data_IF_081064499360
#
_entry.id   IF_081064499360
#
_cell.length_a   1.000
_cell.length_b   1.000
_cell.length_c   1.000
_cell.angle_alpha   90.00
_cell.angle_beta   90.00
_cell.angle_gamma   90.00
#
_symmetry.space_group_name_H-M   'P 1'
#
loop_
_entity.id
_entity.type
_entity.pdbx_description
1 polymer ?
#
# COMPACT_ATOMS: atom_id res chain seq x y z
N UNK A 1 -27.05 -54.57 -13.82
CA UNK A 1 -26.05 -53.54 -13.70
C UNK A 1 -26.99 -52.52 -14.72
N UNK A 2 -27.16 -51.09 -13.90
CA UNK A 2 -27.83 -50.27 -14.12
C UNK A 2 -26.90 -49.06 -15.13
N UNK A 3 -27.33 -48.82 -16.14
CA UNK A 3 -26.56 -47.59 -17.34
C UNK A 3 -27.37 -46.62 -17.77
N UNK A 4 -26.96 -45.78 -17.24
CA UNK A 4 -27.41 -44.34 -17.42
C UNK A 4 -26.87 -43.73 -19.05
N UNK A 5 -27.07 -43.19 -19.31
CA UNK A 5 -26.11 -42.28 -20.23
C UNK A 5 -27.01 -40.54 -20.57
N UNK A 6 -25.37 -39.58 -20.58
CA UNK A 6 -25.51 -38.24 -21.02
C UNK A 6 -24.99 -37.88 -22.23
N UNK A 7 -25.77 -36.79 -22.88
CA UNK A 7 -26.20 -36.33 -24.50
C UNK A 7 -25.99 -35.13 -24.36
N UNK A 8 -24.82 -34.45 -24.88
CA UNK A 8 -25.12 -32.90 -25.03
C UNK A 8 -24.91 -32.18 -26.61
N UNK A 9 -26.17 -31.98 -26.92
CA UNK A 9 -26.37 -31.89 -28.57
C UNK A 9 -26.17 -30.31 -28.98
N UNK A 10 -25.41 -29.93 -30.09
CA UNK A 10 -25.46 -28.55 -30.65
C UNK A 10 -26.16 -28.26 -31.81
N UNK A 11 -27.04 -27.16 -31.77
CA UNK A 11 -28.46 -26.70 -32.52
C UNK A 11 -27.91 -27.42 -34.17
N UNK A 12 -26.48 -27.16 -34.69
CA UNK A 12 -26.57 -26.68 -35.65
C UNK A 12 -25.51 -28.43 -36.48
N UNK A 13 -25.75 -28.96 -36.04
CA UNK A 13 -25.72 -30.23 -36.66
C UNK A 13 -26.66 -31.14 -38.16
N UNK A 14 -26.29 -30.44 -39.40
CA UNK A 14 -26.78 -31.83 -39.95
C UNK A 14 -27.08 -32.98 -39.87
N UNK A 15 -27.98 -33.87 -39.58
CA UNK A 15 -27.84 -35.76 -39.25
C UNK A 15 -26.85 -36.05 -40.18
N UNK A 16 -25.68 -35.91 -39.58
CA UNK A 16 -24.40 -36.79 -39.65
C UNK A 16 -24.01 -37.99 -38.77
N UNK A 17 -24.92 -39.20 -39.21
CA UNK A 17 -24.48 -40.34 -38.55
C UNK A 17 -23.62 -41.02 -37.81
N UNK A 18 -22.17 -39.81 -37.82
CA UNK A 18 -21.10 -40.35 -37.12
C UNK A 18 -21.07 -39.41 -36.23
N UNK A 19 -21.95 -38.61 -35.63
CA UNK A 19 -22.38 -37.86 -34.22
C UNK A 19 -23.27 -38.63 -33.48
N UNK A 20 -23.73 -40.09 -33.82
CA UNK A 20 -24.51 -40.83 -32.82
C UNK A 20 -23.65 -41.89 -32.35
N UNK A 21 -22.53 -41.46 -31.49
CA UNK A 21 -21.79 -42.27 -30.93
C UNK A 21 -22.14 -43.18 -29.71
N UNK A 22 -23.46 -43.03 -29.27
CA UNK A 22 -24.47 -44.09 -28.65
C UNK A 22 -25.06 -44.53 -29.76
N UNK A 23 -24.83 -46.22 -30.49
CA UNK A 23 -25.50 -45.95 -31.70
C UNK A 23 -27.30 -46.70 -30.66
N UNK A 24 -27.97 -46.78 -31.54
CA UNK A 24 -29.34 -47.46 -30.90
C UNK A 24 -29.41 -48.84 -30.44
N UNK A 25 -28.04 -49.61 -30.57
CA UNK A 25 -28.12 -51.01 -29.61
C UNK A 25 -27.53 -51.00 -28.11
N UNK A 26 -26.65 -49.64 -28.22
CA UNK A 26 -26.22 -49.39 -27.12
C UNK A 26 -27.54 -48.66 -25.88
N UNK A 27 -28.21 -47.29 -26.45
CA UNK A 27 -29.15 -46.69 -26.32
C UNK A 27 -30.44 -47.81 -25.51
N UNK A 28 -30.61 -49.10 -26.15
CA UNK A 28 -31.35 -50.15 -25.62
C UNK A 28 -31.29 -50.52 -24.14
N UNK A 29 -30.07 -51.02 -23.64
CA UNK A 29 -29.48 -51.32 -22.58
C UNK A 29 -29.55 -49.97 -21.31
N UNK A 30 -29.87 -49.00 -21.84
CA UNK A 30 -30.06 -47.91 -21.16
C UNK A 30 -30.96 -47.97 -20.54
N UNK A 31 -30.77 -47.19 -19.26
CA UNK A 31 -32.85 -47.59 -18.15
C UNK A 31 -32.97 -45.86 -18.68
N UNK A 32 -32.21 -44.63 -18.44
CA UNK A 32 -32.50 -43.43 -18.81
C UNK A 32 -31.46 -42.63 -19.83
N UNK A 33 -32.08 -41.80 -20.46
CA UNK A 33 -31.04 -40.95 -21.34
C UNK A 33 -31.25 -39.66 -20.53
N UNK A 34 -30.62 -38.52 -20.23
CA UNK A 34 -30.36 -37.26 -20.19
C UNK A 34 -30.15 -36.62 -21.12
N UNK A 35 -30.88 -35.70 -21.82
CA UNK A 35 -30.57 -34.64 -23.21
C UNK A 35 -30.59 -33.55 -22.79
N UNK A 36 -29.18 -32.89 -22.97
CA UNK A 36 -28.96 -31.38 -22.98
C UNK A 36 -28.97 -30.81 -24.26
N UNK A 37 -29.24 -29.72 -24.99
CA UNK A 37 -28.88 -29.23 -25.78
C UNK A 37 -28.44 -26.97 -25.84
N UNK A 38 -26.70 -27.40 -26.50
CA UNK A 38 -26.86 -25.87 -26.83
C UNK A 38 -27.68 -25.00 -26.89
N UNK A 39 -27.74 -24.45 -26.34
CA UNK A 39 -28.41 -23.05 -26.32
C UNK A 39 -27.47 -21.58 -26.49
N UNK A 40 -27.97 -21.05 -28.14
CA UNK A 40 -26.65 -20.13 -28.08
C UNK A 40 -26.87 -18.70 -27.45
N UNK A 41 -28.50 -18.31 -26.77
CA UNK A 41 -28.46 -17.48 -25.86
C UNK A 41 -27.49 -17.56 -24.51
N UNK A 42 -27.61 -19.22 -23.97
CA UNK A 42 -27.51 -19.66 -22.64
C UNK A 42 -26.31 -21.11 -22.85
N UNK A 43 -24.99 -20.60 -22.95
CA UNK A 43 -24.23 -22.02 -23.79
C UNK A 43 -24.09 -23.17 -21.90
N UNK A 44 -24.01 -22.32 -20.59
CA UNK A 44 -23.77 -23.03 -19.39
C UNK A 44 -24.97 -23.69 -19.31
N UNK A 45 -26.20 -23.43 -20.05
CA UNK A 45 -27.45 -24.06 -18.63
C UNK A 45 -27.55 -25.66 -19.76
N UNK A 46 -27.42 -26.25 -18.70
CA UNK A 46 -27.55 -28.00 -18.35
C UNK A 46 -28.26 -28.49 -17.51
N UNK A 47 -29.33 -28.21 -17.72
CA UNK A 47 -30.26 -29.09 -16.19
C UNK A 47 -30.42 -30.54 -16.27
N UNK A 48 -30.54 -31.09 -17.79
CA UNK A 48 -30.32 -32.57 -17.55
C UNK A 48 -29.19 -33.44 -17.11
N UNK A 49 -27.85 -33.12 -17.14
CA UNK A 49 -26.78 -32.98 -16.26
C UNK A 49 -27.16 -32.94 -14.74
N UNK A 50 -27.40 -31.72 -14.26
CA UNK A 50 -27.47 -31.15 -13.03
C UNK A 50 -28.69 -32.46 -12.66
N UNK A 51 -30.14 -32.61 -13.23
CA UNK A 51 -31.22 -33.65 -12.98
C UNK A 51 -29.70 -35.19 -13.10
N UNK A 52 -29.17 -36.01 -13.63
CA UNK A 52 -28.55 -36.74 -13.70
C UNK A 52 -27.63 -37.04 -12.23
N UNK A 53 -26.99 -35.82 -12.04
CA UNK A 53 -26.64 -36.16 -11.13
C UNK A 53 -26.96 -36.26 -9.13
N UNK A 54 -28.14 -35.46 -9.53
CA UNK A 54 -29.55 -35.52 -8.05
C UNK A 54 -29.93 -36.91 -8.22
N UNK A 55 -30.45 -37.28 -9.51
CA UNK A 55 -30.51 -38.94 -9.44
C UNK A 55 -29.74 -40.09 -8.99
N UNK A 56 -28.55 -39.92 -9.86
CA UNK A 56 -27.68 -40.28 -9.41
C UNK A 56 -27.06 -40.53 -8.01
N UNK A 57 -27.59 -39.59 -7.12
CA UNK A 57 -27.52 -39.51 -5.47
C UNK A 57 -28.57 -40.17 -4.68
N UNK A 58 -29.51 -40.26 -5.38
CA UNK A 58 -30.77 -40.91 -5.07
C UNK A 58 -30.75 -42.47 -5.43
N UNK A 59 -30.09 -42.83 -6.39
CA UNK A 59 -29.81 -44.01 -7.09
C UNK A 59 -29.11 -44.07 -7.99
N UNK A 60 -28.08 -44.70 -7.28
CA UNK A 60 -26.33 -44.97 -8.13
C UNK A 60 -26.55 -45.89 -8.99
N UNK A 61 -26.33 -45.02 -10.45
CA UNK A 61 -26.54 -46.20 -11.63
C UNK A 61 -24.82 -46.59 -11.65
N UNK A 62 -24.82 -48.09 -12.05
CA UNK A 62 -23.18 -48.71 -12.00
C UNK A 62 -22.07 -48.10 -13.13
N UNK A 63 -22.70 -47.74 -14.31
CA UNK A 63 -22.03 -46.94 -15.16
C UNK A 63 -22.98 -45.49 -15.86
N UNK A 64 -22.39 -44.73 -16.51
CA UNK A 64 -22.60 -43.41 -16.55
C UNK A 64 -21.91 -43.32 -18.15
N UNK A 65 -22.50 -43.29 -18.87
CA UNK A 65 -22.12 -43.41 -20.46
C UNK A 65 -22.38 -41.99 -21.38
N UNK A 66 -21.31 -41.39 -21.94
CA UNK A 66 -20.82 -39.78 -22.49
C UNK A 66 -20.53 -40.19 -23.58
N UNK A 67 -21.67 -39.51 -24.44
CA UNK A 67 -21.16 -39.41 -26.42
C UNK A 67 -19.03 -39.22 -26.30
N UNK A 68 -18.51 -37.79 -25.30
CA UNK A 68 -17.40 -37.29 -25.22
C UNK A 68 -17.71 -36.58 -23.80
N UNK A 69 -16.30 -37.18 -23.20
CA UNK A 69 -15.63 -36.45 -21.82
C UNK A 69 -16.23 -35.08 -22.22
N UNK A 70 -15.50 -34.42 -22.99
CA UNK A 70 -16.03 -32.81 -23.55
C UNK A 70 -17.24 -32.41 -22.84
N UNK A 71 -17.99 -33.37 -23.53
CA UNK A 71 -19.71 -32.93 -23.38
C UNK A 71 -19.86 -32.44 -21.93
N UNK A 72 -19.63 -32.94 -20.92
CA UNK A 72 -19.55 -32.83 -19.25
C UNK A 72 -19.58 -31.64 -18.66
N UNK A 73 -18.74 -30.73 -19.83
CA UNK A 73 -18.10 -29.33 -19.57
C UNK A 73 -18.07 -28.62 -19.90
N UNK A 74 -17.73 -26.92 -20.14
CA UNK A 74 -17.71 -26.06 -20.60
C UNK A 74 -16.08 -26.19 -21.17
N UNK A 75 -15.23 -26.39 -19.71
CA UNK A 75 -14.17 -26.19 -19.65
C UNK A 75 -13.01 -27.64 -19.40
N UNK A 76 -11.67 -27.61 -19.42
CA UNK A 76 -11.43 -28.94 -19.35
C UNK A 76 -11.49 -28.97 -17.57
N UNK A 77 -11.29 -28.17 -16.63
CA UNK A 77 -11.22 -28.10 -15.13
C UNK A 77 -12.62 -28.55 -14.77
N UNK A 78 -14.16 -27.81 -15.48
CA UNK A 78 -15.13 -28.45 -15.49
C UNK A 78 -15.31 -29.54 -15.72
N UNK A 79 -15.00 -29.90 -17.13
CA UNK A 79 -15.15 -31.62 -17.29
C UNK A 79 -14.62 -32.70 -16.32
N UNK A 80 -13.17 -32.24 -15.86
CA UNK A 80 -13.26 -32.95 -14.67
C UNK A 80 -14.05 -33.07 -13.34
N UNK A 81 -14.24 -31.91 -13.17
CA UNK A 81 -15.11 -31.37 -11.89
C UNK A 81 -15.94 -32.63 -11.88
N UNK A 82 -16.71 -32.68 -13.21
CA UNK A 82 -18.08 -33.28 -13.38
C UNK A 82 -18.29 -34.91 -13.38
N UNK A 83 -16.91 -35.03 -14.05
CA UNK A 83 -16.40 -36.35 -14.31
C UNK A 83 -16.65 -37.33 -12.22
N UNK A 84 -15.49 -36.34 -11.80
CA UNK A 84 -15.20 -36.80 -10.29
C UNK A 84 -16.38 -36.91 -9.49
N UNK A 85 -17.64 -35.80 -9.75
CA UNK A 85 -18.60 -35.74 -9.31
C UNK A 85 -19.26 -36.75 -9.60
N UNK A 86 -19.57 -37.30 -10.49
CA UNK A 86 -20.27 -38.45 -11.02
C UNK A 86 -19.69 -39.83 -10.40
N UNK A 87 -18.42 -39.97 -10.50
CA UNK A 87 -17.57 -41.32 -10.30
C UNK A 87 -17.83 -41.22 -8.52
N UNK A 88 -18.09 -39.79 -7.49
CA UNK A 88 -18.11 -40.02 -5.83
C UNK A 88 -19.34 -40.46 -5.80
N UNK A 89 -20.54 -40.44 -7.01
CA UNK A 89 -21.64 -41.52 -6.01
C UNK A 89 -21.51 -43.01 -6.76
N UNK A 90 -20.19 -43.52 -6.85
CA UNK A 90 -20.49 -44.91 -7.09
C UNK A 90 -20.13 -45.30 -8.41
N UNK A 91 -20.59 -44.52 -9.67
CA UNK A 91 -20.89 -45.10 -11.23
C UNK A 91 -19.47 -44.84 -11.75
N UNK A 92 -19.35 -46.10 -12.60
CA UNK A 92 -18.22 -45.58 -13.68
C UNK A 92 -18.41 -44.63 -14.78
N UNK A 93 -17.80 -43.31 -15.02
CA UNK A 93 -17.91 -42.97 -16.46
C UNK A 93 -17.18 -43.37 -17.75
N UNK A 94 -17.91 -43.50 -18.50
CA UNK A 94 -17.08 -43.78 -19.46
C UNK A 94 -17.60 -43.69 -20.97
N UNK A 95 -16.66 -42.93 -21.88
CA UNK A 95 -16.82 -42.39 -23.14
C UNK A 95 -16.69 -43.30 -24.02
N UNK A 96 -18.32 -42.86 -24.79
CA UNK A 96 -18.46 -43.88 -25.88
C UNK A 96 -17.37 -43.81 -27.13
N UNK A 97 -16.74 -42.36 -27.65
CA UNK A 97 -16.19 -42.20 -28.82
C UNK A 97 -14.84 -42.87 -28.37
N UNK A 98 -14.11 -43.61 -29.28
CA UNK A 98 -12.55 -44.43 -29.48
C UNK A 98 -11.58 -43.57 -29.08
N UNK A 99 -11.57 -42.72 -28.48
CA UNK A 99 -9.99 -41.76 -28.03
C UNK A 99 -10.02 -41.96 -26.68
N UNK A 100 -9.45 -42.54 -26.11
CA UNK A 100 -8.94 -42.43 -24.40
C UNK A 100 -8.42 -41.75 -24.37
N UNK A 101 -8.93 -40.43 -24.37
CA UNK A 101 -8.59 -39.00 -23.58
C UNK A 101 -8.36 -39.13 -22.19
N UNK A 102 -7.25 -39.78 -21.32
CA UNK A 102 -7.33 -40.04 -20.32
C UNK A 102 -7.73 -38.70 -19.78
N UNK A 103 -8.31 -38.75 -18.47
CA UNK A 103 -8.55 -37.22 -17.48
C UNK A 103 -7.39 -36.47 -17.25
N UNK A 104 -6.27 -37.58 -17.07
CA UNK A 104 -4.97 -36.83 -16.54
C UNK A 104 -4.73 -36.02 -17.41
N UNK A 105 -4.17 -36.73 -19.08
CA UNK A 105 -3.80 -35.94 -20.43
C UNK A 105 -4.92 -34.54 -20.13
N UNK A 106 -6.24 -34.83 -19.91
CA UNK A 106 -6.35 -33.34 -20.38
C UNK A 106 -6.79 -32.23 -18.90
N UNK A 107 -6.47 -32.70 -17.59
CA UNK A 107 -5.79 -31.61 -16.81
C UNK A 107 -4.44 -31.58 -17.19
N UNK A 108 -3.50 -32.16 -17.67
CA UNK A 108 -1.91 -31.50 -18.29
C UNK A 108 -2.07 -31.08 -19.20
N UNK A 109 -3.08 -31.21 -20.25
CA UNK A 109 -3.11 -30.10 -21.22
C UNK A 109 -3.14 -28.84 -20.51
N UNK A 110 -4.52 -28.63 -19.36
CA UNK A 110 -5.38 -27.44 -19.35
C UNK A 110 -4.17 -26.59 -18.38
N UNK A 111 -3.43 -27.33 -17.56
CA UNK A 111 -2.55 -26.83 -16.87
C UNK A 111 -1.26 -26.47 -17.63
N UNK A 112 -0.65 -26.89 -18.73
CA UNK A 112 0.19 -25.99 -20.15
C UNK A 112 -0.54 -25.24 -20.56
N UNK A 113 -1.56 -24.90 -20.80
CA UNK A 113 -2.48 -23.70 -21.56
C UNK A 113 -2.16 -22.59 -20.78
N UNK A 114 -3.20 -23.41 -19.38
CA UNK A 114 -2.46 -22.29 -18.29
C UNK A 114 -1.03 -21.47 -18.14
N UNK A 115 -0.09 -22.21 -17.92
CA UNK A 115 1.49 -22.06 -17.84
C UNK A 115 1.71 -21.41 -19.11
N UNK A 116 1.28 -21.44 -19.77
CA UNK A 116 1.56 -21.12 -21.36
C UNK A 116 1.28 -19.82 -21.68
N UNK A 117 -0.06 -19.41 -21.27
CA UNK A 117 -0.63 -17.74 -20.77
C UNK A 117 -0.21 -17.06 -20.04
N UNK A 118 0.50 -17.76 -18.67
CA UNK A 118 1.04 -17.13 -17.39
C UNK A 118 2.22 -16.55 -18.18
N UNK A 119 3.02 -17.24 -18.85
CA UNK A 119 4.22 -16.71 -19.16
C UNK A 119 4.54 -15.40 -20.48
N UNK A 120 3.06 -15.59 -21.12
CA UNK A 120 3.16 -14.49 -22.60
C UNK A 120 2.13 -13.46 -21.74
N UNK A 121 1.84 -13.35 -20.33
CA UNK A 121 1.32 -12.49 -19.47
C UNK A 121 2.77 -11.73 -19.34
N UNK A 122 3.59 -12.58 -18.36
CA UNK A 122 5.00 -12.06 -17.78
C UNK A 122 6.08 -11.64 -18.56
N UNK A 123 5.91 -12.10 -20.22
CA UNK A 123 6.99 -11.61 -21.21
C UNK A 123 6.09 -10.31 -21.46
N UNK A 124 4.82 -10.01 -21.93
CA UNK A 124 4.06 -8.51 -21.94
C UNK A 124 4.01 -7.48 -21.24
N UNK A 125 4.29 -8.16 -19.59
CA UNK A 125 4.47 -7.08 -18.80
C UNK A 125 5.93 -6.65 -18.69
N UNK A 126 7.12 -8.10 -18.58
CA UNK A 126 8.39 -7.15 -18.60
C UNK A 126 8.81 -6.19 -20.36
N UNK A 127 8.19 -6.46 -21.24
CA UNK A 127 8.18 -5.02 -22.14
C UNK A 127 7.69 -4.03 -21.53
N UNK A 128 6.55 -4.47 -21.47
CA UNK A 128 5.63 -2.89 -20.63
C UNK A 128 6.71 -2.21 -19.71
N UNK A 129 7.59 -2.73 -18.78
CA UNK A 129 8.77 -2.49 -18.00
C UNK A 129 9.86 -1.69 -18.41
N UNK A 130 10.51 -2.18 -19.71
CA UNK A 130 11.53 -1.66 -20.60
C UNK A 130 11.38 -0.57 -21.00
N UNK A 131 9.99 0.20 -21.76
CA UNK A 131 9.00 0.78 -21.95
C UNK A 131 8.57 2.30 -20.96
N UNK A 132 8.97 1.66 -20.06
CA UNK A 132 8.42 3.16 -18.35
C UNK A 132 7.14 3.03 -18.66
N UNK A 133 6.16 2.03 -19.40
CA UNK A 133 4.96 2.04 -19.47
C UNK A 133 4.28 1.45 -17.92
N UNK A 134 3.76 1.97 -17.62
CA UNK A 134 2.36 1.92 -16.13
C UNK A 134 2.03 0.44 -16.19
N UNK A 135 1.85 0.08 -14.60
CA UNK A 135 1.40 -1.52 -14.44
C UNK A 135 -0.06 -1.44 -15.01
N UNK A 136 -0.70 -2.95 -15.49
CA UNK A 136 -1.71 -2.93 -15.97
C UNK A 136 -2.83 -2.87 -14.89
N UNK A 137 -3.65 -2.70 -15.53
CA UNK A 137 -5.05 -2.19 -14.60
C UNK A 137 -5.50 -1.12 -13.97
N UNK A 138 -6.46 -0.56 -13.21
CA UNK A 138 -7.15 0.84 -13.15
C UNK A 138 -5.91 1.77 -12.34
N UNK A 139 -6.03 3.04 -12.95
CA UNK A 139 -5.07 4.42 -12.62
C UNK A 139 -4.97 4.37 -11.22
N UNK A 140 -4.26 4.54 -10.42
CA UNK A 140 -4.56 5.48 -9.38
C UNK A 140 -5.17 6.48 -8.99
N UNK A 141 -5.87 6.72 -7.61
CA UNK A 141 -6.73 7.80 -7.74
C UNK A 141 -6.08 9.36 -7.94
N UNK A 142 -6.61 10.35 -8.68
CA UNK A 142 -5.65 11.59 -8.56
C UNK A 142 -4.98 11.35 -10.14
N UNK A 143 -5.26 10.36 -10.67
CA UNK A 143 -4.41 10.16 -12.49
C UNK A 143 -5.48 9.51 -13.10
N UNK A 144 -5.26 9.82 -14.21
CA UNK A 144 -5.91 9.09 -15.70
C UNK A 144 -4.82 8.64 -16.49
N UNK A 145 -5.21 7.11 -17.58
CA UNK A 145 -4.40 6.85 -18.58
C UNK A 145 -4.37 8.15 -19.58
N UNK A 146 -3.34 8.37 -20.25
CA UNK A 146 -3.35 8.74 -21.32
C UNK A 146 -1.96 9.20 -22.21
N UNK A 147 -1.47 9.04 -23.03
CA UNK A 147 -0.46 8.98 -24.07
C UNK A 147 0.25 7.66 -23.36
N UNK A 148 -0.01 6.44 -22.88
CA UNK A 148 1.15 5.78 -22.64
C UNK A 148 1.75 5.59 -20.96
N UNK A 149 1.19 7.01 -20.65
CA UNK A 149 1.91 7.47 -19.32
C UNK A 149 0.57 7.51 -18.23
N UNK A 150 1.04 7.89 -17.17
CA UNK A 150 -0.32 8.39 -15.95
C UNK A 150 -0.18 10.03 -16.32
N UNK A 151 -1.71 10.52 -16.30
CA UNK A 151 -1.31 12.01 -16.30
C UNK A 151 -2.48 12.74 -15.39
N UNK A 152 -2.23 13.79 -14.81
CA UNK A 152 -3.07 14.46 -13.58
C UNK A 152 -4.09 14.70 -13.97
N UNK A 153 -5.53 14.43 -12.94
CA UNK A 153 -6.75 13.79 -13.24
C UNK A 153 -7.01 15.61 -12.37
N UNK A 154 -7.39 16.24 -13.26
CA UNK A 154 -7.95 17.65 -12.69
C UNK A 154 -8.77 17.92 -12.02
N UNK A 155 -10.14 16.50 -11.54
CA UNK A 155 -11.31 16.63 -10.81
C UNK A 155 -10.46 15.68 -9.95
N UNK A 156 -9.77 14.98 -9.46
CA UNK A 156 -9.82 14.37 -8.36
C UNK A 156 -8.42 14.54 -7.78
N UNK A 157 -7.32 14.60 -8.51
CA UNK A 157 -5.82 15.37 -7.63
C UNK A 157 -5.97 16.86 -6.73
N UNK A 158 -6.74 17.31 -6.69
CA UNK A 158 -6.85 18.90 -5.66
C UNK A 158 -7.43 17.92 -4.66
N UNK A 159 -8.14 16.73 -4.24
CA UNK A 159 -8.66 15.99 -3.28
C UNK A 159 -7.27 15.75 -2.64
N UNK A 160 -6.06 15.05 -3.17
CA UNK A 160 -4.92 15.02 -2.84
C UNK A 160 -4.14 16.03 -2.40
N UNK A 161 -3.95 16.97 -2.81
CA UNK A 161 -3.08 18.07 -2.57
C UNK A 161 -3.53 18.09 -1.42
N UNK A 162 -4.52 18.88 -1.50
CA UNK A 162 -5.89 19.39 -0.03
C UNK A 162 -5.25 18.81 1.03
N UNK A 163 -5.37 17.00 1.15
CA UNK A 163 -4.94 16.20 2.38
C UNK A 163 -3.27 15.79 2.18
N UNK A 164 -2.53 16.19 1.28
CA UNK A 164 -1.40 16.70 1.49
C UNK A 164 -0.55 17.73 2.37
N UNK A 165 -1.38 18.95 1.81
CA UNK A 165 -1.03 19.91 2.86
C UNK A 165 -2.01 19.83 4.31
N UNK A 166 -3.09 19.84 4.63
CA UNK A 166 -3.19 19.36 5.64
C UNK A 166 -2.63 18.47 6.66
N UNK A 167 -2.42 17.41 6.07
CA UNK A 167 -1.03 16.87 6.42
C UNK A 167 0.05 17.22 6.78
N UNK A 168 1.03 18.38 5.97
CA UNK A 168 2.13 19.36 6.33
C UNK A 168 2.13 20.19 7.10
N UNK A 169 0.81 20.99 7.02
CA UNK A 169 0.90 21.92 8.16
C UNK A 169 0.23 20.95 9.85
N UNK A 170 -0.34 20.09 10.09
CA UNK A 170 -0.75 19.57 11.19
C UNK A 170 0.20 18.22 11.65
N UNK A 171 0.73 17.54 11.01
CA UNK A 171 1.37 16.61 10.97
C UNK A 171 0.55 15.20 11.18
N UNK A 172 -0.56 15.49 11.33
CA UNK A 172 -1.80 14.37 11.93
C UNK A 172 -2.33 13.90 10.14
N UNK A 173 -1.84 12.25 10.21
CA UNK A 173 -2.87 11.44 9.12
C UNK A 173 -4.23 11.19 9.87
N UNK A 174 -4.72 11.18 10.61
CA UNK A 174 -6.05 10.93 10.96
C UNK A 174 -7.06 12.56 10.37
N UNK A 175 -6.20 13.65 11.15
CA UNK A 175 -6.88 14.92 10.69
C UNK A 175 -6.84 14.80 9.46
N UNK A 176 -6.06 14.97 8.71
CA UNK A 176 -6.05 14.87 7.14
C UNK A 176 -6.82 14.09 6.40
N UNK A 177 -7.30 12.76 7.07
CA UNK A 177 -8.47 11.36 6.39
C UNK A 177 -9.97 12.73 7.00
N UNK A 178 -10.05 12.73 8.27
CA UNK A 178 -10.59 13.49 8.68
C UNK A 178 -11.67 14.83 7.64
N UNK A 179 -10.33 16.22 7.55
CA UNK A 179 -10.51 16.82 6.96
C UNK A 179 -11.38 16.48 5.31
N UNK A 180 -10.72 15.38 4.66
CA UNK A 180 -10.59 15.22 3.54
C UNK A 180 -12.85 14.75 3.44
N UNK A 181 -13.02 13.78 4.31
CA UNK A 181 -14.26 13.80 4.66
C UNK A 181 -15.18 14.68 5.15
N UNK A 182 -14.83 15.62 5.90
CA UNK A 182 -15.59 17.28 6.11
C UNK A 182 -15.25 17.96 4.95
N UNK A 183 -14.62 18.22 3.97
CA UNK A 183 -14.20 19.50 2.85
C UNK A 183 -14.76 18.92 1.88
N UNK A 184 -14.40 17.35 1.05
CA UNK A 184 -14.89 16.93 -0.05
C UNK A 184 -16.23 15.93 0.31
N UNK A 185 -16.39 15.51 1.25
CA UNK A 185 -17.78 14.50 1.24
C UNK A 185 -16.85 12.90 1.60
N UNK A 186 -15.67 13.10 1.31
CA UNK A 186 -14.78 11.45 0.91
C UNK A 186 -14.33 10.83 1.78
N UNK A 187 -15.03 9.90 1.79
CA UNK A 187 -14.43 8.75 2.78
C UNK A 187 -13.46 8.17 2.37
N UNK A 188 -11.98 7.98 2.97
CA UNK A 188 -11.29 7.56 2.69
C UNK A 188 -10.19 6.93 4.14
N UNK A 189 -10.18 5.32 4.21
CA UNK A 189 -9.33 4.79 5.02
C UNK A 189 -8.50 5.43 5.35
N UNK A 190 -7.67 5.31 6.41
CA UNK A 190 -6.04 5.64 6.98
C UNK A 190 -5.04 5.06 6.07
N UNK A 191 -5.37 4.14 5.70
CA UNK A 191 -4.09 3.34 4.80
C UNK A 191 -4.31 3.49 3.45
N UNK A 192 -5.07 4.29 2.96
CA UNK A 192 -5.65 4.75 1.57
C UNK A 192 -4.69 6.27 1.91
N UNK A 193 -4.95 6.99 2.96
CA UNK A 193 -4.17 8.38 3.33
C UNK A 193 -2.92 8.18 3.58
N UNK A 194 -2.38 7.08 3.83
CA UNK A 194 -0.72 6.78 4.17
C UNK A 194 -0.41 6.57 3.15
N UNK A 195 -0.81 5.64 2.09
CA UNK A 195 -0.40 5.41 0.64
C UNK A 195 -0.15 6.55 -0.03
N UNK A 196 -1.24 8.08 -0.14
CA UNK A 196 -1.01 8.85 -0.76
C UNK A 196 0.03 9.43 -0.53
N UNK A 197 0.56 9.52 1.06
CA UNK A 197 1.52 10.26 1.03
C UNK A 197 3.21 9.35 0.82
N UNK A 198 2.96 8.22 1.01
CA UNK A 198 4.09 6.95 0.83
C UNK A 198 4.52 6.52 -0.63
N UNK A 199 3.56 6.38 -1.55
CA UNK A 199 3.21 5.52 -2.47
C UNK A 199 4.28 6.17 -3.64
N UNK A 200 5.38 5.78 -4.39
CA UNK A 200 6.44 6.55 -5.05
C UNK A 200 5.43 6.75 -6.38
N UNK A 201 4.16 6.71 -6.61
CA UNK A 201 2.96 7.28 -7.83
C UNK A 201 2.78 8.43 -7.58
N UNK A 202 2.63 8.67 -6.37
CA UNK A 202 2.11 10.60 -6.12
C UNK A 202 3.21 11.47 -6.16
N UNK A 203 4.51 10.84 -6.32
CA UNK A 203 5.60 11.60 -6.22
C UNK A 203 6.30 11.36 -7.93
N UNK A 204 5.86 10.78 -9.05
CA UNK A 204 6.11 10.92 -10.25
C UNK A 204 6.78 9.71 -10.26
N UNK A 205 6.74 8.73 -9.63
CA UNK A 205 7.62 7.74 -9.98
C UNK A 205 6.47 6.58 -10.38
N UNK A 206 7.25 5.39 -10.99
CA UNK A 206 6.75 3.86 -11.18
C UNK A 206 7.16 2.93 -10.52
N UNK A 207 6.29 2.34 -10.11
CA UNK A 207 6.73 0.87 -9.24
C UNK A 207 6.05 -0.33 -9.46
N UNK A 208 7.31 -1.42 -10.14
CA UNK A 208 7.38 -2.25 -10.30
C UNK A 208 6.80 -3.33 -9.81
N UNK A 209 6.72 -4.64 -10.06
CA UNK A 209 6.60 -6.03 -9.19
C UNK A 209 7.69 -6.47 -8.92
N UNK A 210 8.58 -6.50 -10.01
CA UNK A 210 10.33 -6.46 -9.31
C UNK A 210 11.04 -6.09 -8.44
N UNK A 211 10.16 -5.05 -8.15
CA UNK A 211 10.62 -3.84 -6.88
C UNK A 211 11.18 -2.62 -7.66
N UNK A 212 11.79 -2.71 -8.41
CA UNK A 212 12.31 -1.65 -8.94
C UNK A 212 11.51 -0.65 -9.16
N UNK A 213 11.83 0.89 -9.09
CA UNK A 213 10.72 1.73 -9.30
C UNK A 213 11.80 3.27 -10.25
N UNK A 214 11.12 3.31 -10.98
CA UNK A 214 11.47 4.02 -12.29
C UNK A 214 11.09 5.89 -11.78
N UNK A 215 12.19 6.46 -11.69
CA UNK A 215 12.36 7.70 -11.12
C UNK A 215 11.86 8.80 -12.57
N UNK A 216 10.54 9.85 -12.20
CA UNK A 216 10.05 10.80 -13.49
C UNK A 216 9.78 10.54 -14.45
N UNK A 217 8.85 9.43 -14.11
CA UNK A 217 8.04 8.61 -15.61
C UNK A 217 6.58 9.69 -15.50
N UNK A 218 6.25 10.39 -14.48
CA UNK A 218 4.44 10.75 -15.12
C UNK A 218 4.88 12.46 -14.05
N UNK A 219 3.82 13.59 -14.37
CA UNK A 219 3.89 14.60 -13.82
C UNK A 219 3.51 14.38 -12.47
N UNK A 220 4.65 14.33 -11.22
CA UNK A 220 3.89 14.29 -9.95
C UNK A 220 2.80 15.24 -8.95
N UNK A 221 2.15 14.47 -8.38
CA UNK A 221 0.90 15.12 -7.67
C UNK A 221 1.79 16.08 -6.13
N UNK A 222 3.04 15.57 -5.64
CA UNK A 222 3.71 15.97 -4.47
C UNK A 222 5.14 15.34 -5.16
N UNK A 223 4.91 17.17 -4.79
CA UNK A 223 6.97 17.57 -5.29
C UNK A 223 7.90 16.64 -4.62
N UNK A 224 9.27 16.56 -4.90
CA UNK A 224 10.28 16.34 -4.05
C UNK A 224 10.33 16.75 -2.25
N UNK A 225 9.95 18.03 -2.18
CA UNK A 225 10.83 18.35 -1.30
C UNK A 225 9.10 18.27 -0.62
N UNK A 226 8.25 18.34 -0.68
CA UNK A 226 7.03 17.60 0.15
C UNK A 226 7.25 16.34 0.31
N UNK A 227 7.75 15.36 -0.69
CA UNK A 227 7.97 14.01 -0.21
C UNK A 227 9.19 13.83 1.29
N UNK A 228 10.04 14.78 0.75
CA UNK A 228 10.93 14.56 2.13
C UNK A 228 10.29 15.05 3.14
N UNK A 229 9.64 15.77 3.26
CA UNK A 229 8.88 16.69 4.34
C UNK A 229 7.89 15.49 5.01
N UNK A 230 7.77 14.70 4.34
CA UNK A 230 6.27 13.98 4.60
C UNK A 230 7.35 12.75 5.60
N UNK A 231 8.36 12.70 4.53
CA UNK A 231 8.69 11.49 5.00
C UNK A 231 9.75 11.81 6.04
N UNK A 232 10.05 12.67 6.66
CA UNK A 232 11.07 13.48 7.99
C UNK A 232 9.53 13.51 9.15
N UNK A 233 8.20 13.84 8.71
CA UNK A 233 7.06 13.74 9.76
C UNK A 233 6.79 12.39 10.38
N UNK A 234 6.70 11.70 9.00
CA UNK A 234 6.38 9.99 9.53
C UNK A 234 7.59 9.57 10.07
N UNK A 235 8.54 9.62 10.01
CA UNK A 235 9.82 9.10 10.89
C UNK A 235 9.88 9.57 11.93
N UNK A 236 9.83 10.55 12.29
CA UNK A 236 9.71 11.40 13.49
C UNK A 236 8.30 11.38 14.41
N UNK A 237 6.91 11.04 13.60
CA UNK A 237 6.15 10.60 14.62
C UNK A 237 6.11 9.25 14.86
N UNK A 238 6.50 8.45 14.14
CA UNK A 238 6.54 6.90 14.68
C UNK A 238 6.93 6.29 16.50
N UNK A 239 7.57 7.03 16.85
CA UNK A 239 7.99 6.80 18.76
C UNK A 239 6.81 7.38 18.87
N UNK A 240 6.28 8.47 18.95
CA UNK A 240 4.99 8.91 19.50
C UNK A 240 4.11 8.33 19.84
N UNK A 241 3.36 8.51 21.02
CA UNK A 241 2.13 7.49 21.35
C UNK A 241 0.86 7.88 20.72
N UNK A 242 0.02 6.73 19.95
CA UNK A 242 -0.96 7.46 19.10
C UNK A 242 -1.74 8.46 19.19
N UNK A 243 -2.50 9.18 18.51
CA UNK A 243 -3.47 10.01 18.51
C UNK A 243 -2.72 11.72 19.09
N UNK A 244 -1.56 11.91 19.58
CA UNK A 244 -0.40 12.80 19.94
C UNK A 244 0.04 13.86 18.55
N UNK A 245 0.27 12.62 17.11
CA UNK A 245 0.57 13.87 15.91
C UNK A 245 0.20 15.17 15.70
N UNK A 246 -1.47 15.22 15.76
CA UNK A 246 -2.59 16.56 15.36
C UNK A 246 -3.44 16.63 17.22
N UNK A 247 -2.80 16.60 18.06
CA UNK A 247 -3.28 17.12 19.27
C UNK A 247 -2.85 18.60 19.12
N UNK A 248 -4.58 19.08 20.16
CA UNK A 248 -4.19 20.76 19.96
C UNK A 248 -3.31 21.68 20.75
N UNK A 249 -2.26 20.91 21.11
CA UNK A 249 -1.44 21.11 22.53
C UNK A 249 -0.42 20.89 21.68
N UNK A 250 0.48 21.78 22.26
CA UNK A 250 1.86 21.41 21.76
C UNK A 250 2.98 20.33 22.54
N UNK A 251 2.73 20.62 23.96
CA UNK A 251 2.96 19.12 24.88
C UNK A 251 2.74 18.16 25.11
N UNK A 252 1.66 17.37 23.94
CA UNK A 252 1.07 16.02 24.01
C UNK A 252 1.80 15.21 23.01
N UNK A 253 2.03 14.37 24.37
CA UNK A 253 2.94 12.93 24.08
C UNK A 253 4.63 12.89 24.03
N UNK A 254 5.21 14.54 24.49
CA UNK A 254 6.29 14.78 24.48
C UNK A 254 6.85 14.94 26.30
N UNK A 255 5.96 15.01 26.85
CA UNK A 255 6.26 15.25 28.92
C UNK A 255 6.08 13.59 28.92
N UNK A 256 6.75 13.42 30.37
CA UNK A 256 6.68 12.57 30.95
C UNK A 256 7.20 12.92 32.69
N UNK A 257 6.50 12.00 33.63
CA UNK A 257 7.01 12.39 34.91
C UNK A 257 8.54 11.39 35.38
N UNK A 258 9.21 12.07 35.69
CA UNK A 258 10.62 11.25 36.04
C UNK A 258 9.99 10.03 37.10
N UNK A 259 9.83 10.56 37.97
CA UNK A 259 9.07 9.74 39.27
C UNK A 259 8.81 8.30 39.72
N UNK A 260 7.59 8.67 38.63
CA UNK A 260 6.51 7.38 38.16
C UNK A 260 6.73 6.79 37.03
N UNK A 261 7.25 7.45 35.74
CA UNK A 261 7.78 7.05 34.58
C UNK A 261 6.41 7.18 34.08
N UNK A 262 5.65 7.78 34.33
CA UNK A 262 4.21 7.91 33.61
C UNK A 262 4.54 8.97 32.40
N UNK A 263 3.45 8.95 31.44
CA UNK A 263 3.25 10.08 30.25
C UNK A 263 2.64 11.02 30.70
N UNK A 264 2.57 12.25 30.72
CA UNK A 264 2.00 13.34 31.44
C UNK A 264 0.50 13.51 29.82
N UNK A 265 -0.54 13.94 30.42
CA UNK A 265 -2.14 13.65 29.67
C UNK A 265 -2.29 15.14 29.83
N UNK A 266 -3.00 16.06 29.03
CA UNK A 266 -3.40 16.88 28.80
C UNK A 266 -5.19 17.00 29.35
N UNK A 267 -5.09 17.51 30.55
CA UNK A 267 -6.95 17.24 31.27
C UNK A 267 -7.35 18.86 31.16
N UNK A 268 -8.20 18.98 31.05
CA UNK A 268 -9.08 20.89 30.51
C UNK A 268 -9.76 20.18 31.84
N UNK A 269 -10.21 21.29 33.06
CA UNK A 269 -11.13 21.63 33.75
C UNK A 269 -11.74 22.78 34.01
N UNK A 270 -13.40 22.61 33.93
CA UNK A 270 -14.14 24.34 33.67
C UNK A 270 -14.81 23.98 35.03
N UNK A 271 -15.12 25.36 35.88
CA UNK A 271 -15.84 25.28 36.88
C UNK A 271 -17.17 25.20 36.63
N UNK A 272 -17.62 24.55 37.85
CA UNK A 272 -18.91 23.43 37.51
C UNK A 272 -20.40 24.33 37.51
N UNK A 273 -19.94 25.80 38.13
CA UNK A 273 -20.82 26.52 38.66
C UNK A 273 -20.84 27.87 37.46
N UNK A 274 -20.57 27.91 36.71
CA UNK A 274 -20.43 28.75 35.43
C UNK A 274 -20.65 28.32 34.34
N UNK A 275 -22.23 28.70 33.47
CA UNK A 275 -22.58 28.46 32.14
C UNK A 275 -21.56 28.00 31.39
N UNK A 276 -21.57 27.11 30.47
CA UNK A 276 -20.96 26.72 29.42
C UNK A 276 -19.97 27.91 28.05
N UNK A 277 -20.88 28.79 28.35
CA UNK A 277 -20.46 29.93 27.39
C UNK A 277 -19.55 30.57 28.04
N UNK A 278 -19.63 30.48 29.16
CA UNK A 278 -18.73 31.74 29.79
C UNK A 278 -17.22 31.08 31.03
N UNK A 279 -17.66 29.66 31.30
CA UNK A 279 -16.61 29.14 31.85
C UNK A 279 -15.42 29.26 31.80
N UNK A 280 -13.76 30.03 32.37
CA UNK A 280 -12.98 29.91 31.95
C UNK A 280 -12.12 28.37 32.32
N UNK A 281 -11.73 27.89 31.14
CA UNK A 281 -11.37 26.31 31.02
C UNK A 281 -9.58 26.48 31.39
N UNK A 282 -8.85 25.72 32.72
CA UNK A 282 -7.84 25.94 32.50
C UNK A 282 -7.12 24.22 32.45
N UNK A 283 -6.14 24.04 31.77
CA UNK A 283 -5.24 23.06 31.69
C UNK A 283 -4.30 22.56 32.62
N UNK A 284 -4.17 21.39 32.78
CA UNK A 284 -3.50 20.52 33.33
C UNK A 284 -2.54 19.91 33.03
N UNK A 285 -1.15 19.71 33.18
CA UNK A 285 -0.63 18.23 32.80
C UNK A 285 -0.58 17.38 33.98
N UNK A 286 -1.15 15.86 33.87
CA UNK A 286 -1.56 14.98 34.71
C UNK A 286 -0.84 13.63 34.04
N UNK A 287 0.26 13.04 35.06
CA UNK A 287 0.36 12.12 34.70
C UNK A 287 -1.19 9.98 34.48
N UNK A 288 -1.12 9.90 33.91
CA UNK A 288 -2.50 9.14 32.87
C UNK A 288 -2.39 7.77 34.03
N UNK A 289 -1.32 7.10 34.37
CA UNK A 289 -1.42 6.43 35.04
C UNK A 289 -0.49 6.05 36.15
N UNK A 290 -0.60 7.29 37.34
CA UNK A 290 0.31 7.06 38.22
C UNK A 290 0.22 5.94 39.24
N UNK A 291 1.22 5.53 39.57
CA UNK A 291 0.67 4.30 40.53
C UNK A 291 1.24 4.76 42.18
N UNK A 292 1.84 5.95 42.01
CA UNK A 292 2.29 6.25 43.46
C UNK A 292 0.97 6.54 44.36
N UNK A 293 1.26 6.45 45.68
CA UNK A 293 0.42 7.04 46.86
C UNK A 293 1.02 7.84 47.90
N UNK A 294 0.90 8.81 48.00
CA UNK A 294 0.19 10.22 47.24
C UNK A 294 0.67 10.02 45.58
N UNK A 295 -0.69 10.24 45.00
CA UNK A 295 -0.60 10.38 43.17
C UNK A 295 0.53 11.84 43.19
N UNK A 296 1.43 11.81 41.82
CA UNK A 296 1.96 13.08 41.59
C UNK A 296 1.37 14.05 41.22
N UNK A 297 1.62 15.43 41.89
CA UNK A 297 0.20 16.60 41.56
C UNK A 297 0.17 17.08 40.15
N UNK A 298 -0.85 17.44 39.86
CA UNK A 298 -0.70 18.15 38.43
C UNK A 298 -0.32 19.33 38.42
N UNK A 299 0.25 19.70 37.03
CA UNK A 299 0.98 20.85 37.04
C UNK A 299 0.32 21.73 35.66
N UNK A 300 0.21 23.45 36.31
CA UNK A 300 -0.75 23.87 35.41
C UNK A 300 0.28 23.91 33.75
N UNK A 301 -0.73 23.99 32.58
CA UNK A 301 0.33 23.36 31.12
C UNK A 301 0.90 25.10 31.60
N UNK A 302 0.71 26.52 31.58
CA UNK A 302 0.77 27.39 30.78
C UNK A 302 2.33 27.58 31.28
N UNK A 303 2.54 27.47 32.65
CA UNK A 303 3.30 27.27 33.82
C UNK A 303 4.62 26.09 32.80
N UNK A 304 4.15 24.89 33.25
CA UNK A 304 5.05 23.85 32.24
C UNK A 304 5.68 24.65 31.14
N UNK A 305 4.57 24.96 30.23
CA UNK A 305 5.23 25.01 28.45
C UNK A 305 6.51 26.77 28.81
N UNK A 306 5.81 27.51 29.79
CA UNK A 306 7.00 28.29 29.91
C UNK A 306 8.49 28.01 30.46
N UNK A 307 8.31 27.24 31.48
CA UNK A 307 9.78 26.33 31.91
C UNK A 307 10.25 25.74 31.02
N UNK A 308 9.27 24.50 30.30
CA UNK A 308 10.12 24.59 29.28
C UNK A 308 10.87 25.16 27.69
N UNK A 309 10.34 26.17 27.63
CA UNK A 309 10.76 27.16 26.78
C UNK A 309 12.13 27.73 27.08
N UNK A 310 11.62 28.08 28.63
CA UNK A 310 13.25 28.36 29.09
C UNK A 310 14.40 27.87 28.85
N UNK A 311 14.05 26.24 29.60
CA UNK A 311 15.02 25.61 29.45
C UNK A 311 15.53 24.72 27.99
N UNK A 312 14.65 25.33 27.36
CA UNK A 312 15.06 24.92 25.73
C UNK A 312 15.98 25.86 25.17
N UNK A 313 15.68 27.41 25.41
CA UNK A 313 16.56 28.45 25.48
C UNK A 313 18.31 28.44 25.81
N UNK A 314 17.73 27.48 26.95
CA UNK A 314 19.87 27.20 27.67
C UNK A 314 20.31 26.13 26.95
N UNK A 315 19.13 24.62 27.18
CA UNK A 315 20.26 23.71 26.44
C UNK A 315 20.43 23.69 25.53
N UNK A 316 19.36 24.00 24.09
CA UNK A 316 19.27 23.85 22.94
C UNK A 316 20.86 24.63 22.34
N UNK A 317 20.78 25.61 22.22
CA UNK A 317 21.70 26.43 21.67
C UNK A 317 23.36 25.18 22.17
N UNK A 318 23.56 25.22 23.10
CA UNK A 318 24.39 24.28 23.78
C UNK A 318 25.37 22.77 22.90
N UNK A 319 24.11 22.54 23.17
CA UNK A 319 23.63 21.37 22.30
C UNK A 319 24.06 21.11 20.78
N UNK A 320 23.40 21.81 20.09
CA UNK A 320 23.76 22.39 18.55
C UNK A 320 25.19 22.40 18.48
N UNK A 321 25.65 23.39 19.23
CA UNK A 321 26.83 24.10 18.64
C UNK A 321 28.06 22.75 19.17
N UNK A 322 28.05 22.10 20.18
CA UNK A 322 28.84 20.70 20.61
C UNK A 322 28.23 19.67 19.51
N UNK A 323 27.05 19.56 19.01
CA UNK A 323 27.20 18.54 17.84
C UNK A 323 27.50 19.35 16.26
N UNK A 324 27.70 20.09 15.76
CA UNK A 324 28.47 20.55 14.87
C UNK A 324 29.62 20.62 15.07
N UNK A 325 30.29 20.80 16.18
CA UNK A 325 31.63 20.44 16.43
C UNK A 325 32.66 19.23 16.11
N UNK A 326 31.30 18.17 16.32
CA UNK A 326 32.11 17.18 16.27
C UNK A 326 31.87 16.31 14.90
N UNK A 327 31.25 16.96 13.67
CA UNK A 327 31.20 16.40 12.21
C UNK A 327 32.53 16.30 11.67
N UNK A 328 33.39 15.73 11.30
CA UNK A 328 34.79 15.56 10.82
C UNK A 328 34.93 16.40 9.78
N UNK A 329 35.74 17.39 9.75
CA UNK A 329 36.24 18.15 8.88
C UNK A 329 37.01 17.77 7.51
N UNK A 330 36.84 17.12 6.65
CA UNK A 330 37.25 16.98 5.59
C UNK A 330 36.94 15.35 5.22
N UNK A 331 36.32 14.95 5.17
CA UNK A 331 35.71 13.77 4.45
C UNK A 331 34.26 14.24 3.79
N UNK A 332 34.14 14.30 2.72
CA UNK A 332 33.48 14.31 1.15
C UNK A 332 31.49 13.73 2.16
N UNK A 333 31.09 14.58 2.34
CA UNK A 333 29.94 14.22 2.98
C UNK A 333 28.97 13.19 2.03
N UNK A 334 28.40 12.08 2.90
CA UNK A 334 27.42 11.09 2.28
C UNK A 334 26.92 12.04 0.95
N UNK A 335 26.47 12.96 1.58
CA UNK A 335 25.13 13.22 -0.18
C UNK A 335 26.38 13.65 -1.21
N UNK A 336 27.09 14.53 -1.18
CA UNK A 336 28.32 14.40 -2.36
C UNK A 336 29.03 12.96 -2.84
N UNK A 337 29.08 11.97 -2.35
CA UNK A 337 29.50 10.71 -2.70
C UNK A 337 28.80 9.87 -3.45
N UNK A 338 27.36 9.83 -3.18
CA UNK A 338 25.55 9.80 -3.45
C UNK A 338 25.90 10.26 -4.73
N UNK A 339 25.59 11.79 -4.70
CA UNK A 339 25.68 12.56 -6.05
C UNK A 339 26.92 11.84 -7.16
N UNK A 340 27.84 12.41 -7.01
CA UNK A 340 28.99 11.55 -7.93
C UNK A 340 28.87 9.91 -8.62
N UNK A 341 27.96 9.09 -7.68
CA UNK A 341 27.83 7.37 -8.08
C UNK A 341 26.29 7.95 -9.12
N UNK A 342 25.17 9.11 -8.54
CA UNK A 342 24.56 9.15 -9.92
C UNK A 342 24.66 9.68 -11.09
N UNK A 343 25.84 11.16 -11.37
CA UNK A 343 26.01 11.64 -12.32
C UNK A 343 27.03 10.35 -13.08
N UNK A 344 27.66 9.33 -12.47
CA UNK A 344 28.46 8.32 -13.35
C UNK A 344 27.65 7.73 -14.00
N UNK A 345 26.46 7.24 -13.18
CA UNK A 345 25.36 6.42 -13.43
C UNK A 345 24.69 6.63 -14.71
N UNK A 346 24.64 7.98 -14.99
CA UNK A 346 23.98 9.37 -15.84
C UNK A 346 24.60 9.22 -16.84
N UNK A 347 25.70 9.27 -16.63
CA UNK A 347 26.59 9.43 -18.06
C UNK A 347 26.87 8.10 -18.79
N UNK A 348 26.33 7.07 -18.26
CA UNK A 348 26.71 5.49 -18.35
C UNK A 348 24.95 5.35 -19.36
N UNK A 349 23.74 6.13 -18.61
CA UNK A 349 22.86 5.92 -19.22
C UNK A 349 22.83 6.87 -20.61
N UNK A 350 23.40 8.46 -20.39
CA UNK A 350 23.49 8.79 -21.98
C UNK A 350 24.42 8.13 -23.13
N UNK A 351 25.41 7.47 -22.77
CA UNK A 351 25.99 6.48 -23.87
C UNK A 351 25.19 5.81 -24.79
N UNK A 352 24.12 5.21 -23.89
CA UNK A 352 23.40 3.70 -24.88
C UNK A 352 22.51 3.88 -25.50
N UNK A 353 22.24 5.50 -26.21
CA UNK A 353 21.86 5.62 -27.84
C UNK A 353 22.70 5.48 -28.28
N UNK A 354 24.11 6.10 -28.58
CA UNK A 354 25.38 5.91 -29.22
C UNK A 354 25.55 4.12 -29.44
N UNK A 355 25.49 3.56 -28.28
CA UNK A 355 25.95 2.10 -28.05
C UNK A 355 24.96 1.47 -29.27
N UNK A 356 23.71 2.00 -28.87
CA UNK A 356 22.68 1.23 -30.07
C UNK A 356 22.90 1.75 -31.37
N UNK A 357 22.90 2.78 -31.79
CA UNK A 357 23.28 3.36 -33.13
C UNK A 357 24.53 2.52 -33.75
N UNK A 358 25.37 2.34 -33.45
CA UNK A 358 26.92 1.85 -33.75
C UNK A 358 26.73 0.65 -33.71
N UNK A 359 25.83 -0.30 -33.24
CA UNK A 359 25.69 -1.88 -33.43
C UNK A 359 25.85 -2.62 -32.28
N UNK A 360 26.90 -1.81 -31.61
CA UNK A 360 27.53 -2.72 -30.12
C UNK A 360 26.51 -3.36 -29.45
N UNK A 361 25.83 -2.90 -29.02
CA UNK A 361 24.32 -3.27 -28.38
C UNK A 361 22.79 -3.27 -29.32
N UNK A 362 22.40 -4.19 -28.50
CA UNK A 362 20.93 -4.60 -29.18
C UNK A 362 19.73 -3.68 -28.50
N UNK A 363 18.75 -3.69 -29.63
CA UNK A 363 18.10 -2.96 -28.88
C UNK A 363 16.89 -3.61 -27.31
N UNK A 364 17.14 -4.58 -27.39
CA UNK A 364 16.69 -5.76 -26.22
C UNK A 364 17.44 -5.43 -24.98
N UNK A 365 18.76 -5.83 -25.07
CA UNK A 365 19.93 -5.61 -24.26
C UNK A 365 19.87 -3.69 -23.30
N UNK A 366 20.31 -3.15 -24.98
CA UNK A 366 19.76 -1.53 -24.58
C UNK A 366 18.89 -1.08 -23.64
N UNK A 367 17.58 -1.52 -24.13
CA UNK A 367 16.35 -1.64 -23.28
C UNK A 367 16.82 -2.19 -21.71
N UNK A 368 16.58 -3.22 -21.22
CA UNK A 368 16.78 -3.86 -19.97
C UNK A 368 18.20 -2.92 -19.81
N UNK A 369 19.72 -2.41 -20.20
CA UNK A 369 20.37 -1.66 -19.52
C UNK A 369 20.04 -0.40 -19.27
N UNK A 370 19.17 0.05 -19.57
CA UNK A 370 18.89 1.21 -19.33
C UNK A 370 18.16 1.55 -18.33
N UNK A 371 16.82 0.58 -18.11
CA UNK A 371 16.05 -0.17 -17.56
C UNK A 371 16.59 -0.20 -15.76
N UNK A 372 17.79 -1.18 -16.20
CA UNK A 372 18.09 -1.43 -14.50
C UNK A 372 19.28 0.07 -14.00
N UNK A 373 19.79 0.72 -14.82
CA UNK A 373 20.60 2.13 -14.54
C UNK A 373 19.43 3.02 -13.97
N UNK A 374 18.18 3.10 -14.64
CA UNK A 374 17.47 4.09 -13.78
C UNK A 374 16.49 3.38 -12.48
N UNK A 375 16.67 2.06 -12.19
CA UNK A 375 16.56 1.85 -11.27
C UNK A 375 17.50 1.94 -10.22
N UNK A 376 18.52 1.83 -10.84
CA UNK A 376 19.91 2.33 -9.53
C UNK A 376 19.70 3.52 -9.40
N UNK A 377 19.96 4.20 -10.43
CA UNK A 377 19.67 5.83 -10.28
C UNK A 377 18.76 6.28 -8.95
N UNK A 378 17.41 6.03 -9.60
CA UNK A 378 16.15 6.06 -8.51
C UNK A 378 16.33 5.72 -7.21
N UNK A 379 16.93 4.34 -6.69
CA UNK A 379 17.43 3.96 -5.35
C UNK A 379 18.32 5.11 -4.76
N UNK A 380 19.62 5.14 -5.54
CA UNK A 380 20.40 6.38 -4.83
C UNK A 380 19.89 7.23 -4.33
N UNK A 381 18.67 8.15 -5.38
CA UNK A 381 18.26 9.44 -4.77
C UNK A 381 17.15 9.07 -3.96
N UNK A 382 16.80 8.01 -3.68
CA UNK A 382 15.94 7.78 -2.29
C UNK A 382 16.95 7.84 -0.99
N UNK A 383 18.46 7.10 -1.19
CA UNK A 383 19.39 7.47 -0.31
C UNK A 383 19.93 8.74 -0.15
N UNK A 384 19.97 9.88 -1.04
CA UNK A 384 19.85 10.74 -0.93
C UNK A 384 19.09 11.87 0.03
N UNK A 385 17.67 11.56 -0.31
CA UNK A 385 16.34 11.91 0.09
C UNK A 385 16.57 11.85 1.89
N UNK A 386 17.08 10.60 2.00
CA UNK A 386 16.70 10.35 3.52
C UNK A 386 18.06 11.40 4.59
N UNK A 387 19.06 11.43 4.03
CA UNK A 387 19.60 12.38 4.59
C UNK A 387 19.42 13.53 4.97
N UNK A 388 19.76 13.88 6.40
CA UNK A 388 18.78 15.29 6.89
C UNK A 388 19.55 16.64 6.55
N UNK A 389 18.95 17.73 6.45
CA UNK A 389 18.86 18.91 5.70
C UNK A 389 19.60 19.38 6.46
N UNK A 390 21.02 19.63 5.99
CA UNK A 390 21.95 20.15 7.02
C UNK A 390 21.93 22.27 7.00
N UNK A 391 21.09 22.41 8.02
CA UNK A 391 21.10 24.12 8.61
C UNK A 391 20.37 24.04 9.92
N UNK A 392 20.88 23.45 10.80
CA UNK A 392 20.99 23.01 12.39
C UNK A 392 21.67 24.64 13.04
N UNK A 393 22.60 25.09 11.97
CA UNK A 393 23.09 26.27 12.49
C UNK A 393 22.14 27.82 12.74
N UNK A 394 21.52 27.65 11.61
CA UNK A 394 21.04 29.01 10.93
C UNK A 394 19.81 28.76 11.96
N UNK A 395 18.72 27.64 12.13
CA UNK A 395 17.60 27.47 13.07
C UNK A 395 18.18 27.70 14.80
N UNK A 396 19.61 27.22 15.22
CA UNK A 396 20.13 27.08 16.30
C UNK A 396 19.18 28.42 17.11
N UNK A 397 19.90 29.60 15.91
CA UNK A 397 19.93 31.31 16.67
C UNK A 397 18.49 31.58 16.82
N UNK A 398 17.31 31.34 16.19
CA UNK A 398 16.33 31.72 16.52
C UNK A 398 15.14 30.86 17.49
N UNK A 399 15.92 29.64 18.01
CA UNK A 399 15.17 29.08 18.84
C UNK A 399 15.94 29.02 20.11
N UNK A 400 16.70 29.97 20.04
CA UNK A 400 17.33 30.26 21.65
C UNK A 400 16.68 31.28 22.23
N UNK A 401 15.25 32.45 21.38
CA UNK A 401 14.54 33.37 22.26
C UNK A 401 13.35 32.42 22.68
N UNK A 402 13.14 33.41 23.47
CA UNK A 402 11.54 32.43 24.53
C UNK A 402 10.08 33.41 23.42
N UNK A 403 10.70 34.40 22.62
CA UNK A 403 9.25 35.09 22.36
C UNK A 403 8.95 34.59 21.09
N UNK A 404 10.14 34.06 20.30
CA UNK A 404 9.87 32.94 19.65
C UNK A 404 8.64 31.83 19.66
N UNK A 405 9.09 31.01 20.47
CA UNK A 405 8.17 30.06 20.57
C UNK A 405 6.75 30.12 21.43
N UNK A 406 6.59 31.48 21.81
CA UNK A 406 5.12 31.82 22.50
C UNK A 406 4.33 32.63 21.12
N UNK A 407 4.92 33.04 20.41
CA UNK A 407 4.52 33.57 18.91
C UNK A 407 3.68 32.78 17.86
N UNK A 408 4.49 31.53 17.83
CA UNK A 408 4.33 30.15 17.22
C UNK A 408 2.84 30.11 17.19
N UNK A 409 1.98 29.21 16.29
CA UNK A 409 0.59 28.83 16.64
C UNK A 409 1.30 27.24 16.81
N UNK A 410 0.16 26.83 17.93
CA UNK A 410 0.13 24.96 18.38
C UNK A 410 0.86 24.07 17.87
N UNK A 411 0.85 24.47 16.04
CA UNK A 411 0.85 23.40 15.56
C UNK A 411 2.25 23.48 14.72
N UNK A 412 3.10 24.36 14.67
CA UNK A 412 4.38 24.96 14.49
C UNK A 412 5.22 24.90 15.71
N UNK A 413 4.88 25.19 17.17
CA UNK A 413 5.71 25.22 18.16
C UNK A 413 5.89 23.46 18.33
N UNK A 414 4.62 22.82 17.94
CA UNK A 414 4.41 21.54 18.00
C UNK A 414 5.60 20.96 17.04
N UNK A 415 5.37 21.11 15.76
CA UNK A 415 6.62 21.07 14.58
C UNK A 415 8.51 20.78 15.49
N UNK A 416 8.03 22.27 16.13
CA UNK A 416 9.99 22.61 16.53
C UNK A 416 10.28 21.55 18.07
N UNK A 417 9.28 21.64 18.94
CA UNK A 417 9.40 20.98 19.95
C UNK A 417 9.63 19.31 19.02
N UNK A 418 8.87 18.69 18.29
CA UNK A 418 9.52 17.66 17.97
C UNK A 418 10.65 16.79 17.07
N UNK A 419 10.73 18.22 16.45
CA UNK A 419 12.15 18.45 15.48
C UNK A 419 13.28 18.30 16.19
N UNK A 420 13.22 18.86 17.59
CA UNK A 420 14.91 18.67 18.71
C UNK A 420 14.78 17.84 19.91
N UNK A 421 13.61 17.62 20.50
CA UNK A 421 13.08 17.61 21.84
C UNK A 421 12.69 15.82 21.34
N UNK A 422 13.47 14.71 21.64
CA UNK A 422 12.74 13.27 21.61
C UNK A 422 11.71 13.09 23.29
N UNK A 423 12.05 13.55 24.34
CA UNK A 423 11.42 13.82 25.38
C UNK A 423 11.47 14.95 26.60
N UNK A 424 10.28 15.17 27.50
CA UNK A 424 10.65 16.13 28.32
C UNK A 424 10.46 15.26 29.56
N UNK A 425 11.69 15.39 30.82
CA UNK A 425 11.31 15.15 31.34
C UNK A 425 10.89 16.18 32.95
N UNK A 426 9.76 15.80 34.29
CA UNK A 426 9.59 16.39 34.75
C UNK A 426 9.95 15.75 36.26
N UNK A 427 11.33 16.51 36.67
CA UNK A 427 11.70 15.81 38.16
C UNK A 427 10.86 16.64 38.86
N UNK A 428 10.83 15.95 40.23
CA UNK A 428 9.97 16.44 40.68
C UNK A 428 10.80 16.71 42.31
N UNK A 429 10.54 17.76 42.77
CA UNK A 429 11.51 17.74 44.32
C UNK A 429 10.80 18.60 45.45
N UNK A 430 10.77 17.78 46.94
CA UNK A 430 9.77 18.31 47.58
C UNK A 430 9.09 19.87 47.43
N UNK A 431 8.15 19.38 46.48
CA UNK A 431 7.04 20.94 46.25
C UNK A 431 7.27 21.63 44.97
N UNK A 432 9.03 21.42 44.50
CA UNK A 432 8.99 22.13 43.30
C UNK A 432 8.99 21.19 41.79
N UNK A 433 9.62 21.48 41.14
CA UNK A 433 9.79 20.86 39.88
C UNK A 433 10.46 21.57 39.04
N UNK A 434 11.32 20.39 37.87
CA UNK A 434 11.97 21.15 36.93
C UNK A 434 12.06 20.14 35.72
N UNK A 435 12.61 20.87 34.39
CA UNK A 435 13.03 20.31 33.54
C UNK A 435 14.12 19.92 32.76
N UNK A 436 13.94 18.41 32.40
CA UNK A 436 14.72 17.60 32.02
C UNK A 436 14.46 17.95 30.54
N UNK A 437 15.67 17.99 29.34
CA UNK A 437 15.26 17.73 28.43
C UNK A 437 16.17 16.67 27.63
N UNK A 438 15.42 16.28 26.85
CA UNK A 438 16.51 14.45 26.34
C UNK A 438 16.23 14.89 24.68
N UNK A 439 17.17 15.33 24.22
CA UNK A 439 17.40 15.77 22.65
C UNK A 439 17.45 14.79 21.46
N UNK A 440 17.02 14.98 20.35
CA UNK A 440 16.92 14.03 19.67
C UNK A 440 18.16 13.74 18.71
N UNK A 441 19.06 14.37 19.07
CA UNK A 441 21.24 14.52 18.30
C UNK A 441 21.91 14.46 19.99
#
# INVERSE_FOLDING_TARGET
MRIVAYRYREVDVSADPALEALGEETLAAVERVYIDVALPTEPHYRPERDRLLADSRTNPPDLVLVDDLSSLGNDPEDVCHWVQTLEATGAEVVSVKDNPVDLASLRQGALLATQQRRRRLREGHARSRLQALPPPGKPPYGYRRGQGRYLIDRATAPVITAFVNEFLLYGSLRGAVRFIETRFGKRISVSTGRRWLTHPVYRGDLQYQDGNTLRDTHAAIISRDEAAQIDRLLRRNRPLPPRTAGAARSLAGLVTCQECSQPLTISKTAPKTTPRSQAKSYLYLRPSGCSRRPRCKAIPYDDALQHIVAEICRVLPQAVAQFTSRIPVGMPAPSTRLQAEIDAKEAVLAQLPDLENTGILDAETAALRRYKLRGEISALHQQLAQLPPVNLQELSQSVSIPQFWLDLSEAERRFFFREFIRDIQIVRDEGAWRVELVLVF
#
